data_IF_414639611105
#
_entry.id   IF_414639611105
#
_cell.length_a   1.000
_cell.length_b   1.000
_cell.length_c   1.000
_cell.angle_alpha   90.00
_cell.angle_beta   90.00
_cell.angle_gamma   90.00
#
_symmetry.space_group_name_H-M   'P 1'
#
loop_
_entity.id
_entity.type
_entity.pdbx_description
1 polymer ?
#
# COMPACT_ATOMS: atom_id res chain seq x y z
N UNK A 1 3.09 -14.27 21.24
CA UNK A 1 2.02 -14.24 19.86
C UNK A 1 1.61 -15.75 19.71
N UNK A 2 0.14 -15.65 19.32
CA UNK A 2 -0.63 -16.61 19.49
C UNK A 2 -0.15 -17.35 18.11
N UNK A 3 -0.49 -18.46 17.66
CA UNK A 3 0.00 -18.35 15.98
C UNK A 3 -1.20 -18.23 15.08
N UNK A 4 -2.34 -17.58 15.52
CA UNK A 4 -3.23 -17.74 14.48
C UNK A 4 -3.33 -15.93 14.55
N UNK A 5 -2.62 -15.03 15.28
CA UNK A 5 -2.41 -13.40 15.05
C UNK A 5 -1.10 -13.30 13.54
N UNK A 6 -0.59 -14.29 13.65
CA UNK A 6 0.84 -14.47 12.68
C UNK A 6 0.26 -14.79 11.30
N UNK A 7 -0.67 -15.79 11.44
CA UNK A 7 -0.72 -16.51 10.06
C UNK A 7 -2.03 -15.30 9.48
N UNK A 8 -2.95 -14.98 10.40
CA UNK A 8 -3.87 -13.76 9.76
C UNK A 8 -2.94 -12.84 9.28
N UNK A 9 -2.06 -12.13 9.93
CA UNK A 9 -1.28 -10.85 9.24
C UNK A 9 -0.52 -11.23 8.17
N UNK A 10 -0.05 -12.35 7.90
CA UNK A 10 0.50 -13.16 6.57
C UNK A 10 0.03 -12.58 5.98
N UNK A 11 -1.17 -13.44 5.82
CA UNK A 11 -2.39 -13.79 4.83
C UNK A 11 -2.67 -12.71 4.38
N UNK A 12 -3.21 -11.30 5.49
CA UNK A 12 -3.55 -9.74 5.01
C UNK A 12 -2.38 -9.10 4.17
N UNK A 13 -1.12 -9.74 4.63
CA UNK A 13 -0.28 -9.24 4.09
C UNK A 13 0.08 -9.46 2.51
N UNK A 14 0.38 -10.82 2.39
CA UNK A 14 0.12 -11.23 0.84
C UNK A 14 -1.10 -10.70 0.30
N UNK A 15 -2.49 -11.15 0.39
CA UNK A 15 -3.57 -10.31 0.02
C UNK A 15 -3.25 -9.47 -0.89
N UNK A 16 -2.93 -8.33 0.33
CA UNK A 16 -2.36 -6.67 -0.08
C UNK A 16 -1.17 -6.35 -1.18
N UNK A 17 -0.47 -7.37 -1.28
CA UNK A 17 0.60 -7.14 -1.82
C UNK A 17 0.48 -7.64 -3.41
N UNK A 18 -0.72 -9.04 -3.55
CA UNK A 18 -1.24 -9.44 -5.03
C UNK A 18 -2.22 -8.28 -5.78
N UNK A 19 -2.86 -7.68 -4.40
CA UNK A 19 -4.05 -6.72 -5.11
C UNK A 19 -3.74 -5.87 -5.53
N UNK A 20 -2.68 -4.92 -5.05
CA UNK A 20 -2.24 -3.80 -5.00
C UNK A 20 -1.09 -3.86 -6.50
N UNK A 21 -0.35 -5.09 -6.47
CA UNK A 21 -0.12 -5.31 -7.70
C UNK A 21 -0.52 -5.36 -8.50
N UNK A 22 -1.97 -5.81 -8.94
CA UNK A 22 -2.59 -6.15 -9.80
C UNK A 22 -3.39 -4.94 -10.17
N UNK A 23 -3.99 -4.07 -9.23
CA UNK A 23 -4.94 -2.75 -9.35
C UNK A 23 -3.80 -1.56 -10.06
N UNK A 24 -2.81 -1.44 -10.09
CA UNK A 24 -1.55 -1.26 -10.55
C UNK A 24 -1.29 -1.27 -11.69
N UNK A 25 -1.15 -2.45 -12.10
CA UNK A 25 -0.76 -3.35 -13.52
C UNK A 25 -2.46 -2.71 -14.13
N UNK A 26 -3.42 -3.26 -13.92
CA UNK A 26 -4.73 -2.67 -14.79
C UNK A 26 -4.46 -1.33 -14.82
N UNK A 27 -4.24 -0.10 -14.02
CA UNK A 27 -4.10 1.30 -14.32
C UNK A 27 -3.39 1.55 -15.05
N UNK A 28 -2.02 0.95 -14.99
CA UNK A 28 -1.29 1.40 -15.95
C UNK A 28 -1.27 0.67 -17.34
N UNK A 29 -2.18 -0.30 -17.36
CA UNK A 29 -2.85 -0.72 -18.96
C UNK A 29 -3.60 -0.03 -19.76
N UNK A 30 -4.08 0.96 -18.60
CA UNK A 30 -5.44 1.64 -18.85
C UNK A 30 -4.62 2.62 -19.37
N UNK A 31 -3.15 3.20 -19.40
CA UNK A 31 -2.96 4.71 -19.52
C UNK A 31 -3.04 5.56 -18.32
N UNK A 32 -3.11 4.98 -17.07
CA UNK A 32 -3.42 5.38 -16.04
C UNK A 32 -1.60 5.79 -15.77
N UNK A 33 -1.58 6.39 -14.53
CA UNK A 33 -0.32 6.47 -14.06
C UNK A 33 -0.11 6.18 -12.49
N UNK A 34 1.67 6.07 -11.76
CA UNK A 34 1.81 5.34 -10.52
C UNK A 34 2.00 6.91 -9.72
N UNK A 35 1.49 6.77 -8.74
CA UNK A 35 1.45 8.26 -7.77
C UNK A 35 2.73 8.23 -6.77
N UNK A 36 3.41 6.76 -6.80
CA UNK A 36 4.63 6.67 -5.87
C UNK A 36 5.94 7.00 -6.79
N UNK A 37 6.58 8.30 -6.99
CA UNK A 37 7.75 8.20 -7.60
C UNK A 37 9.04 6.25 -7.72
N UNK A 38 9.62 6.38 -6.37
CA UNK A 38 9.82 4.94 -6.46
C UNK A 38 9.24 3.74 -7.25
N UNK A 39 8.31 3.59 -7.20
CA UNK A 39 7.39 2.27 -8.05
C UNK A 39 7.68 2.63 -9.39
N UNK A 40 7.30 3.99 -10.08
CA UNK A 40 7.55 4.15 -11.43
C UNK A 40 8.73 4.05 -11.74
N UNK A 41 10.12 4.23 -10.91
CA UNK A 41 10.98 4.03 -11.40
C UNK A 41 11.51 2.05 -11.71
N UNK A 42 10.90 1.55 -10.60
CA UNK A 42 10.85 0.11 -11.19
C UNK A 42 10.61 -0.17 -12.12
N UNK A 43 9.03 0.42 -12.32
CA UNK A 43 8.49 -0.32 -13.12
C UNK A 43 9.31 0.41 -14.91
N UNK A 44 10.04 1.62 -14.91
CA UNK A 44 10.63 1.60 -16.18
C UNK A 44 11.63 1.15 -16.17
N UNK A 45 12.68 0.32 -15.39
CA UNK A 45 13.14 -0.30 -15.67
C UNK A 45 13.30 -2.12 -15.59
N UNK A 46 12.32 -2.81 -15.23
CA UNK A 46 11.93 -3.83 -14.82
C UNK A 46 10.83 -4.59 -15.80
N UNK A 47 9.56 -3.37 -16.20
CA UNK A 47 8.54 -3.31 -16.26
C UNK A 47 8.02 -4.13 -14.78
N UNK A 48 6.19 -4.61 -15.10
CA UNK A 48 5.55 -5.32 -14.24
C UNK A 48 6.77 -5.90 -12.87
N UNK A 49 7.53 -6.43 -13.61
CA UNK A 49 8.47 -7.44 -12.65
C UNK A 49 9.09 -6.51 -11.30
N UNK A 50 9.25 -5.28 -11.80
CA UNK A 50 10.02 -4.42 -10.88
C UNK A 50 8.84 -3.93 -10.11
N UNK A 51 7.89 -3.63 -10.55
CA UNK A 51 6.32 -3.22 -9.61
C UNK A 51 6.33 -4.05 -8.78
N UNK A 52 6.33 -5.52 -9.02
CA UNK A 52 6.07 -6.72 -7.65
C UNK A 52 7.07 -6.51 -6.72
N UNK A 53 8.36 -6.12 -7.25
CA UNK A 53 9.45 -6.22 -6.70
C UNK A 53 9.42 -5.32 -5.74
N UNK A 54 9.28 -4.10 -5.66
CA UNK A 54 9.09 -2.98 -4.79
C UNK A 54 7.95 -3.36 -3.76
N UNK A 55 6.82 -4.07 -4.52
CA UNK A 55 5.46 -3.83 -3.79
C UNK A 55 5.87 -4.91 -2.75
N UNK A 56 6.75 -6.05 -2.53
CA UNK A 56 7.26 -7.07 -2.21
C UNK A 56 8.14 -6.34 -1.14
N UNK A 57 8.99 -5.93 -1.34
CA UNK A 57 10.03 -4.74 -0.51
C UNK A 57 9.08 -4.10 0.50
N UNK A 58 7.78 -3.11 0.01
CA UNK A 58 7.05 -2.30 1.01
C UNK A 58 6.68 -3.35 1.92
N UNK A 59 6.08 -4.81 1.45
CA UNK A 59 5.57 -5.55 2.84
C UNK A 59 6.39 -6.43 3.28
N UNK A 60 7.62 -6.68 3.19
CA UNK A 60 8.87 -7.01 4.44
C UNK A 60 8.78 -5.87 5.03
N UNK A 61 8.92 -4.48 4.71
CA UNK A 61 9.53 -4.11 5.58
C UNK A 61 8.39 -3.63 6.27
N UNK A 62 6.87 -3.60 6.14
CA UNK A 62 5.42 -3.20 6.71
C UNK A 62 5.68 -4.70 7.79
N UNK A 63 6.31 -5.97 7.42
CA UNK A 63 6.43 -6.92 8.47
C UNK A 63 7.31 -6.65 9.46
N UNK A 64 8.24 -5.97 8.66
CA UNK A 64 9.96 -5.52 10.23
C UNK A 64 9.15 -5.00 11.09
N UNK A 65 8.51 -3.75 10.59
CA UNK A 65 7.42 -2.66 11.53
C UNK A 65 6.94 -3.53 12.55
N UNK A 66 5.94 -4.09 12.25
CA UNK A 66 5.17 -5.04 12.94
C UNK A 66 5.87 -5.88 13.86
N UNK A 67 6.90 -6.98 13.32
CA UNK A 67 7.55 -7.33 14.23
C UNK A 67 8.15 -6.64 15.29
N UNK A 68 8.59 -5.21 14.77
CA UNK A 68 9.53 -4.52 15.59
C UNK A 68 8.56 -3.99 17.30
N UNK A 69 7.23 -3.28 16.30
CA UNK A 69 6.37 -3.01 17.57
C UNK A 69 6.14 -4.21 17.80
N UNK A 70 5.32 -4.97 17.95
CA UNK A 70 5.09 -6.42 18.82
C UNK A 70 6.04 -6.45 20.10
N UNK A 71 7.95 -6.35 19.24
CA UNK A 71 8.75 -6.52 20.71
C UNK A 71 8.70 -5.49 21.36
N UNK A 72 8.47 -4.39 21.40
CA UNK A 72 8.72 -3.18 22.10
C UNK A 72 7.05 -3.03 22.37
N UNK A 73 6.31 -3.90 22.77
CA UNK A 73 4.97 -4.00 22.94
C UNK A 73 5.11 -4.94 23.82
N UNK A 74 6.15 -5.84 24.33
CA UNK A 74 6.57 -6.68 25.29
C UNK A 74 7.85 -6.19 26.33
N UNK A 75 8.31 -4.73 25.79
CA UNK A 75 9.35 -4.19 27.20
C UNK A 75 8.38 -3.28 27.65
N UNK A 76 7.65 -2.64 27.23
CA UNK A 76 6.61 -1.41 27.79
C UNK A 76 5.56 -2.08 28.52
N UNK A 77 5.54 -2.97 29.41
CA UNK A 77 4.64 -3.25 30.12
C UNK A 77 3.59 -3.04 31.01
N UNK A 78 3.39 -1.54 30.63
CA UNK A 78 2.31 -0.63 31.48
C UNK A 78 1.33 -0.29 30.70
N UNK A 79 0.47 -0.93 30.42
CA UNK A 79 -0.58 -1.28 30.65
C UNK A 79 -2.34 -0.19 29.70
N UNK A 80 -1.33 0.72 28.71
CA UNK A 80 -2.23 2.01 27.93
C UNK A 80 -2.43 1.21 26.82
N UNK A 81 -3.34 0.55 26.86
CA UNK A 81 -3.81 -0.30 25.26
C UNK A 81 -4.56 0.14 23.85
N UNK A 82 -4.03 2.06 24.09
CA UNK A 82 -5.01 2.62 23.07
C UNK A 82 -3.67 2.61 21.67
N UNK A 83 -2.65 2.88 22.13
CA UNK A 83 -1.62 2.91 20.78
C UNK A 83 -1.36 1.24 19.93
N UNK A 84 -1.86 0.16 20.56
CA UNK A 84 -1.95 -1.13 19.85
C UNK A 84 -2.69 -1.04 18.53
N UNK A 85 -3.92 -0.11 18.31
CA UNK A 85 -4.80 0.29 17.28
C UNK A 85 -4.71 1.12 16.38
N UNK A 86 -3.53 2.20 16.47
CA UNK A 86 -2.82 2.91 16.09
C UNK A 86 -2.33 2.50 15.11
N UNK A 87 -1.49 1.35 14.86
CA UNK A 87 -0.95 0.89 13.38
C UNK A 87 -1.65 0.55 12.90
N UNK A 88 -2.48 -0.54 12.66
CA UNK A 88 -3.31 -1.45 12.45
C UNK A 88 -4.42 -0.18 12.03
N UNK A 89 -4.91 0.61 12.42
CA UNK A 89 -5.76 1.71 11.77
C UNK A 89 -5.04 2.61 10.19
N UNK A 90 -3.92 2.87 10.62
CA UNK A 90 -2.86 3.71 9.96
C UNK A 90 -2.52 3.05 8.61
N UNK A 91 -2.65 1.40 8.68
CA UNK A 91 -2.24 0.48 7.70
C UNK A 91 -3.76 0.41 6.88
N UNK A 92 -5.30 0.04 7.22
CA UNK A 92 -6.28 0.68 7.01
C UNK A 92 -6.62 1.87 6.47
N UNK A 93 -6.18 3.18 6.99
CA UNK A 93 -6.74 4.42 6.47
C UNK A 93 -6.21 4.14 5.52
N UNK A 94 -4.68 3.82 5.28
CA UNK A 94 -3.95 3.97 3.87
C UNK A 94 -4.54 2.91 2.94
N UNK A 95 -4.61 1.78 3.47
CA UNK A 95 -5.72 1.02 2.15
C UNK A 95 -7.17 1.36 1.32
N UNK A 96 -7.86 2.42 2.75
CA UNK A 96 -8.79 2.98 2.15
C UNK A 96 -8.45 4.19 1.00
N UNK A 97 -7.04 4.61 1.23
CA UNK A 97 -6.76 5.92 0.42
C UNK A 97 -5.90 5.71 -0.71
N UNK A 98 -5.50 4.22 -1.13
CA UNK A 98 -5.38 3.47 -2.23
C UNK A 98 -6.58 3.08 -2.90
N UNK A 99 -7.66 2.58 -2.44
CA UNK A 99 -8.99 2.59 -2.77
C UNK A 99 -9.27 3.64 -3.55
N UNK A 100 -9.53 4.75 -2.32
CA UNK A 100 -10.11 6.37 -3.47
C UNK A 100 -9.42 6.64 -4.28
N UNK A 101 -7.69 6.49 -4.59
CA UNK A 101 -6.75 6.99 -5.67
C UNK A 101 -6.75 6.11 -6.62
N UNK A 102 -7.11 4.62 -7.05
CA UNK A 102 -7.68 4.06 -7.98
C UNK A 102 -8.95 4.43 -8.56
N UNK A 103 -9.77 3.92 -7.44
CA UNK A 103 -10.98 4.38 -7.92
C UNK A 103 -11.37 6.15 -8.87
N UNK A 104 -10.51 7.09 -7.80
CA UNK A 104 -10.55 8.14 -8.89
C UNK A 104 -10.05 8.17 -10.18
N UNK A 105 -8.40 7.55 -10.28
CA UNK A 105 -7.77 7.63 -11.29
C UNK A 105 -8.82 6.30 -12.46
N UNK A 106 -9.18 5.88 -12.61
CA UNK A 106 -10.40 4.92 -12.95
C UNK A 106 -11.44 5.71 -13.65
N UNK A 107 -12.14 6.66 -13.04
CA UNK A 107 -13.02 7.51 -13.46
C UNK A 107 -13.10 8.87 -14.28
N UNK A 108 -11.43 9.08 -13.92
CA UNK A 108 -10.81 9.71 -14.61
C UNK A 108 -10.57 9.70 -16.16
N UNK A 109 -9.79 8.08 -16.42
CA UNK A 109 -9.99 7.36 -17.47
C UNK A 109 -11.22 7.02 -18.56
N UNK A 110 -12.33 6.62 -17.47
CA UNK A 110 -13.88 6.95 -17.81
C UNK A 110 -14.06 8.47 -18.35
N UNK A 111 -13.53 9.67 -18.43
CA UNK A 111 -14.35 10.73 -18.45
C UNK A 111 -15.49 10.99 -17.07
N UNK A 112 -15.70 10.17 -16.23
CA UNK A 112 -16.29 10.55 -15.03
C UNK A 112 -15.96 11.71 -13.92
N UNK A 113 -16.91 12.44 -13.50
CA UNK A 113 -16.22 13.25 -12.10
C UNK A 113 -15.76 12.68 -11.15
N UNK A 114 -14.34 13.45 -10.87
CA UNK A 114 -14.07 12.98 -9.38
C UNK A 114 -13.83 12.94 -8.41
N UNK A 115 -13.82 12.84 -7.10
CA UNK A 115 -14.10 13.27 -5.85
C UNK A 115 -12.88 13.64 -5.42
N UNK A 116 -11.78 13.76 -6.14
CA UNK A 116 -10.60 13.94 -5.52
C UNK A 116 -10.01 14.57 -6.62
N UNK A 117 -9.42 15.49 -6.56
CA UNK A 117 -8.76 16.31 -7.54
C UNK A 117 -7.54 15.83 -8.17
N UNK A 118 -6.88 15.13 -8.98
CA UNK A 118 -6.51 14.78 -9.72
C UNK A 118 -4.97 15.33 -9.74
N UNK A 119 -3.85 15.47 -9.29
CA UNK A 119 -3.00 16.72 -9.83
C UNK A 119 -2.57 16.01 -11.08
N UNK A 120 -1.96 17.13 -12.18
CA UNK A 120 -1.71 16.80 -13.90
C UNK A 120 -0.79 16.10 -13.82
N UNK A 121 -0.30 14.72 -14.36
CA UNK A 121 0.45 13.88 -14.23
C UNK A 121 1.70 14.61 -14.80
N UNK A 122 1.40 15.48 -15.77
CA UNK A 122 2.60 15.99 -16.31
C UNK A 122 3.50 16.82 -15.72
N UNK A 123 3.32 17.38 -14.47
CA UNK A 123 3.62 18.22 -13.34
C UNK A 123 4.34 17.15 -12.43
N UNK A 124 4.09 16.05 -11.96
CA UNK A 124 4.94 14.87 -11.40
C UNK A 124 5.87 13.89 -11.58
N UNK A 125 6.50 14.20 -13.02
CA UNK A 125 7.51 13.59 -13.60
C UNK A 125 8.25 14.88 -14.04
N UNK A 126 8.01 15.97 -13.74
CA UNK A 126 9.52 17.26 -14.15
C UNK A 126 10.37 17.15 -12.66
#
# INVERSE_FOLDING_TARGET
MHSFEREFWTVVLVIFCILDTVTTAVVLTLGGYESAQPAGWFYSQFGIAGLALHKLLFAVALAIIWVAYHRLDNVFTDGTGSYRLLLPTLIASRGAWIVVWNVSVVAELLGVPTIVDIPNPNVMFQ
#
